data_IF_959538605497
#
_entry.id   IF_959538605497
#
_cell.length_a   1.000
_cell.length_b   1.000
_cell.length_c   1.000
_cell.angle_alpha   90.00
_cell.angle_beta   90.00
_cell.angle_gamma   90.00
#
_symmetry.space_group_name_H-M   'P 1'
#
loop_
_entity.id
_entity.type
_entity.pdbx_description
1 polymer ?
#
# COMPACT_ATOMS: atom_id res chain seq x y z
N UNK A 1 5.20 2.67 8.54
CA UNK A 1 4.74 3.62 10.03
C UNK A 1 6.00 4.74 9.56
N UNK A 2 6.86 4.82 10.98
CA UNK A 2 7.06 5.94 11.35
C UNK A 2 7.93 7.11 10.78
N UNK A 3 7.74 7.91 10.02
CA UNK A 3 8.23 9.29 9.87
C UNK A 3 8.76 9.69 10.39
N UNK A 4 7.99 10.44 11.50
CA UNK A 4 8.16 11.07 12.26
C UNK A 4 7.54 10.92 14.24
N UNK A 5 7.78 11.42 15.05
CA UNK A 5 7.36 11.18 16.55
C UNK A 5 6.07 11.18 16.99
N UNK A 6 5.47 12.46 15.90
CA UNK A 6 3.97 12.89 15.88
C UNK A 6 3.55 12.19 14.61
N UNK A 7 3.87 11.44 13.92
CA UNK A 7 2.62 10.39 13.31
C UNK A 7 1.83 9.37 13.77
N UNK A 8 1.03 9.67 13.37
CA UNK A 8 -0.26 8.86 13.73
C UNK A 8 -0.45 7.52 13.30
N UNK A 9 -0.07 6.28 13.91
CA UNK A 9 0.04 4.98 13.63
C UNK A 9 -1.04 4.16 14.49
N UNK A 10 -1.97 3.42 13.85
CA UNK A 10 -3.02 3.03 14.33
C UNK A 10 -4.28 2.94 13.55
N UNK A 11 -5.32 1.94 13.67
CA UNK A 11 -6.49 1.63 13.29
C UNK A 11 -7.35 2.90 13.93
N UNK A 12 -7.04 3.88 15.31
CA UNK A 12 -8.14 4.61 15.91
C UNK A 12 -7.63 6.14 15.27
N UNK A 13 -6.09 6.12 15.79
CA UNK A 13 -5.86 7.94 14.87
C UNK A 13 -6.31 7.57 13.75
N UNK A 14 -6.32 6.60 12.61
CA UNK A 14 -6.34 6.86 11.07
C UNK A 14 -7.64 6.98 10.72
N UNK A 15 -8.67 6.64 12.08
CA UNK A 15 -10.19 6.65 11.58
C UNK A 15 -10.36 8.26 12.29
N UNK A 16 -9.92 8.69 13.03
CA UNK A 16 -9.92 10.26 13.56
C UNK A 16 -9.70 11.00 12.23
N UNK A 17 -8.44 11.10 11.74
CA UNK A 17 -8.42 11.46 10.39
C UNK A 17 -9.09 11.66 9.43
N UNK A 18 -9.66 10.68 8.87
CA UNK A 18 -10.85 10.36 8.10
C UNK A 18 -11.65 11.44 8.57
N UNK A 19 -12.02 10.90 9.67
CA UNK A 19 -13.25 11.53 10.57
C UNK A 19 -13.34 13.46 10.53
N UNK A 20 -12.32 13.55 10.52
CA UNK A 20 -11.78 15.12 10.74
C UNK A 20 -11.51 16.07 9.20
N UNK A 21 -11.19 14.77 8.53
CA UNK A 21 -11.55 15.28 6.87
C UNK A 21 -12.55 15.57 6.09
N UNK A 22 -13.90 14.68 6.72
CA UNK A 22 -14.77 14.35 6.63
C UNK A 22 -15.34 15.39 7.07
N UNK A 23 -15.46 16.03 7.87
CA UNK A 23 -16.14 16.99 9.03
C UNK A 23 -15.75 18.30 8.17
N UNK A 24 -14.33 18.71 7.44
CA UNK A 24 -14.21 20.09 6.76
C UNK A 24 -15.01 20.16 5.48
N UNK A 25 -15.33 18.45 5.35
CA UNK A 25 -15.37 18.71 3.53
C UNK A 25 -17.64 18.76 3.61
N UNK A 26 -18.19 18.65 4.59
CA UNK A 26 -19.14 18.85 4.89
C UNK A 26 -19.71 20.35 5.08
N UNK A 27 -20.81 20.49 4.20
CA UNK A 27 -21.60 22.12 4.30
C UNK A 27 -22.75 21.82 5.55
N UNK A 28 -23.58 20.90 5.61
CA UNK A 28 -24.55 20.62 6.72
C UNK A 28 -24.80 19.25 6.48
N UNK A 29 -25.57 18.62 7.62
CA UNK A 29 -25.73 17.43 7.88
C UNK A 29 -25.31 16.28 8.27
N UNK A 30 -25.03 14.95 8.63
CA UNK A 30 -24.37 14.35 9.37
C UNK A 30 -23.25 14.17 9.02
N UNK A 31 -21.65 14.18 9.71
CA UNK A 31 -20.99 13.68 9.79
C UNK A 31 -20.42 12.00 8.93
N UNK A 32 -19.89 11.51 7.67
CA UNK A 32 -19.92 10.18 7.88
C UNK A 32 -18.30 9.96 8.57
N UNK A 33 -19.25 8.65 9.18
CA UNK A 33 -17.84 7.90 10.07
C UNK A 33 -17.22 7.01 9.69
N UNK A 34 -16.53 6.23 9.63
CA UNK A 34 -15.54 5.30 9.08
C UNK A 34 -15.68 4.26 10.32
N UNK A 35 -16.09 2.89 9.92
CA UNK A 35 -15.57 1.33 11.28
C UNK A 35 -13.69 1.60 10.40
N UNK A 36 -13.55 0.67 11.68
CA UNK A 36 -12.01 0.89 12.05
C UNK A 36 -11.90 -0.60 12.68
N UNK A 37 -10.94 -1.60 11.94
CA UNK A 37 -10.74 -3.04 11.87
C UNK A 37 -9.93 -3.85 12.74
N UNK A 38 -9.08 -4.58 13.61
CA UNK A 38 -8.00 -4.64 13.53
C UNK A 38 -7.33 -5.88 12.85
N UNK A 39 -8.11 -6.51 12.48
CA UNK A 39 -8.29 -7.59 11.09
C UNK A 39 -8.83 -6.84 10.31
N UNK A 40 -7.69 -7.55 8.96
CA UNK A 40 -8.24 -7.08 7.50
C UNK A 40 -9.63 -7.79 6.90
N UNK A 41 -9.31 -9.09 7.51
CA UNK A 41 -10.47 -10.28 6.84
C UNK A 41 -11.80 -9.69 7.08
N UNK A 42 -12.44 -9.07 8.52
CA UNK A 42 -13.67 -8.10 8.96
C UNK A 42 -13.87 -7.73 7.70
N UNK A 43 -13.09 -6.74 6.80
CA UNK A 43 -13.10 -5.33 5.86
C UNK A 43 -13.73 -6.37 4.67
N UNK A 44 -12.97 -7.93 4.48
CA UNK A 44 -13.15 -8.26 2.91
C UNK A 44 -14.53 -9.03 3.39
N UNK A 45 -15.34 -9.04 4.38
CA UNK A 45 -16.46 -10.03 4.46
C UNK A 45 -17.51 -8.99 4.53
N UNK A 46 -17.37 -7.51 4.33
CA UNK A 46 -18.21 -6.88 4.13
C UNK A 46 -18.91 -6.92 2.76
N UNK A 47 -20.20 -6.83 2.94
CA UNK A 47 -20.72 -6.99 1.21
C UNK A 47 -21.09 -5.52 0.73
N UNK A 48 -20.77 -4.70 1.59
CA UNK A 48 -20.71 -2.86 1.57
C UNK A 48 -20.03 -2.28 0.98
N UNK A 49 -18.68 -2.92 0.59
CA UNK A 49 -17.85 -2.90 0.34
C UNK A 49 -17.44 -3.66 -1.17
N UNK A 50 -17.40 -2.59 -2.21
CA UNK A 50 -16.82 -2.92 -3.88
C UNK A 50 -15.48 -2.90 -3.79
N UNK A 51 -14.79 -2.40 -3.74
CA UNK A 51 -13.29 -1.99 -3.34
C UNK A 51 -12.08 -1.69 -2.19
N UNK A 52 -10.86 -2.12 -2.40
CA UNK A 52 -9.89 -1.90 -1.05
C UNK A 52 -9.01 -1.09 -2.07
N UNK A 53 -8.36 -0.24 -1.11
CA UNK A 53 -6.82 0.08 -1.13
C UNK A 53 -5.78 -0.44 -0.05
N UNK A 54 -5.34 -1.02 -0.84
CA UNK A 54 -4.16 -1.66 0.14
C UNK A 54 -2.83 -1.23 0.20
N UNK A 55 -2.66 -0.42 1.40
CA UNK A 55 -1.51 0.12 1.55
C UNK A 55 -0.25 0.12 3.07
N UNK A 56 -0.91 -1.86 3.38
CA UNK A 56 0.02 -1.98 4.15
C UNK A 56 1.69 -2.07 3.77
N UNK A 57 2.30 -3.18 4.94
CA UNK A 57 3.78 -3.52 4.14
C UNK A 57 3.71 -4.54 3.02
N UNK A 58 4.78 -4.38 2.04
CA UNK A 58 4.46 -5.00 0.78
C UNK A 58 4.93 -6.82 0.87
N UNK A 59 5.13 -7.17 1.93
CA UNK A 59 5.17 -9.02 2.35
C UNK A 59 3.48 -8.96 2.31
N UNK A 60 2.78 -8.08 2.51
CA UNK A 60 1.17 -8.74 2.90
C UNK A 60 0.68 -8.47 1.30
N UNK A 61 1.04 -8.12 0.61
CA UNK A 61 0.49 -7.17 -0.86
C UNK A 61 -0.36 -8.20 -1.60
N UNK A 62 0.22 -9.34 -1.62
CA UNK A 62 -0.09 -10.27 -2.18
C UNK A 62 -1.58 -11.47 -1.92
N UNK A 63 -0.57 -11.49 -0.86
CA UNK A 63 -2.03 -12.32 0.16
C UNK A 63 -3.58 -11.34 0.33
N UNK A 64 -2.97 -10.42 0.56
CA UNK A 64 -4.22 -9.41 0.48
C UNK A 64 -5.02 -9.09 -0.28
N UNK A 65 -4.43 -8.94 -1.46
CA UNK A 65 -4.79 -8.95 -2.91
C UNK A 65 -5.66 -10.09 -3.42
N UNK A 66 -5.35 -11.08 -3.04
CA UNK A 66 -5.77 -12.23 -3.28
C UNK A 66 -6.85 -12.65 -2.78
N UNK A 67 -7.04 -12.37 -1.61
CA UNK A 67 -8.09 -12.84 -1.02
C UNK A 67 -9.05 -11.72 -1.08
N UNK A 68 -9.08 -10.29 -1.40
CA UNK A 68 -9.80 -9.37 -1.75
C UNK A 68 -10.43 -10.01 -3.14
N UNK A 69 -9.78 -10.16 -4.20
CA UNK A 69 -10.11 -10.25 -5.08
C UNK A 69 -10.73 -11.95 -4.85
N UNK A 70 -10.68 -12.49 -4.03
CA UNK A 70 -11.78 -14.15 -3.75
C UNK A 70 -12.87 -13.43 -3.49
N UNK A 71 -12.56 -12.52 -2.26
CA UNK A 71 -13.88 -11.99 -1.56
C UNK A 71 -15.02 -10.89 -2.61
N UNK A 72 -14.67 -11.10 -3.64
CA UNK A 72 -15.27 -10.21 -5.31
C UNK A 72 -14.80 -8.82 -5.24
N UNK A 73 -13.85 -8.31 -4.73
CA UNK A 73 -13.84 -6.76 -5.00
C UNK A 73 -12.63 -6.31 -5.56
N UNK A 74 -12.77 -4.72 -6.23
CA UNK A 74 -11.91 -4.84 -6.91
C UNK A 74 -10.36 -3.85 -6.27
N UNK A 75 -9.44 -3.63 -6.80
CA UNK A 75 -8.54 -3.47 -5.72
C UNK A 75 -7.29 -2.49 -6.47
N UNK A 76 -6.89 -1.96 -5.74
CA UNK A 76 -5.95 -0.79 -5.74
C UNK A 76 -4.50 -1.26 -4.82
N UNK A 77 -3.43 -1.55 -5.03
CA UNK A 77 -2.52 -2.35 -4.50
C UNK A 77 -1.49 -1.14 -4.37
N UNK A 78 -0.80 -0.65 -3.60
CA UNK A 78 0.17 0.42 -3.38
C UNK A 78 1.50 -0.19 -4.35
N UNK A 79 2.60 0.07 -5.08
CA UNK A 79 4.02 -0.37 -4.67
C UNK A 79 4.80 -0.35 -3.64
N UNK A 80 5.57 -1.62 -3.86
CA UNK A 80 5.67 -2.49 -5.12
C UNK A 80 4.71 -3.22 -4.96
N UNK A 81 4.59 -4.18 -6.14
CA UNK A 81 3.34 -5.24 -6.01
C UNK A 81 3.48 -6.28 -5.31
N UNK A 82 4.48 -6.92 -5.77
CA UNK A 82 4.93 -8.28 -4.97
C UNK A 82 6.85 -8.43 -4.31
N UNK A 83 6.57 -8.93 -3.87
CA UNK A 83 8.09 -9.67 -3.53
C UNK A 83 9.12 -9.37 -4.51
N UNK A 84 8.17 -10.34 -6.10
CA UNK A 84 8.93 -11.33 -7.06
C UNK A 84 8.28 -11.37 -8.01
N UNK A 85 8.47 -11.74 -9.02
CA UNK A 85 7.70 -12.10 -10.09
C UNK A 85 7.07 -13.14 -10.17
N UNK A 86 7.43 -14.47 -9.47
CA UNK A 86 6.82 -15.93 -9.50
C UNK A 86 6.00 -15.26 -8.41
N UNK A 87 6.47 -14.82 -7.52
CA UNK A 87 5.34 -14.26 -6.28
C UNK A 87 4.06 -13.75 -7.02
N UNK A 88 4.48 -12.70 -7.86
CA UNK A 88 2.82 -11.72 -8.32
C UNK A 88 2.14 -13.06 -9.51
N UNK A 89 2.82 -14.47 -9.52
CA UNK A 89 1.84 -14.68 -10.79
C UNK A 89 0.75 -15.56 -10.10
N UNK A 90 0.39 -15.91 -8.76
CA UNK A 90 -1.08 -16.29 -7.89
C UNK A 90 -1.93 -15.20 -8.28
N UNK A 91 -1.27 -14.11 -8.31
CA UNK A 91 -2.06 -12.84 -7.88
C UNK A 91 -2.78 -12.07 -9.84
N UNK A 92 -2.09 -12.59 -10.88
CA UNK A 92 -2.25 -12.30 -12.06
C UNK A 92 -3.59 -13.45 -12.18
N UNK A 93 -2.96 -14.68 -11.80
CA UNK A 93 -4.25 -15.53 -11.96
C UNK A 93 -5.47 -15.56 -11.34
N UNK A 94 -5.20 -15.01 -9.72
CA UNK A 94 -7.08 -14.15 -8.81
C UNK A 94 -7.41 -13.08 -9.89
N UNK A 95 -6.81 -12.24 -10.58
CA UNK A 95 -7.51 -11.09 -11.45
C UNK A 95 -8.24 -11.79 -12.33
N UNK A 96 -7.69 -12.58 -13.12
CA UNK A 96 -8.36 -13.15 -14.24
C UNK A 96 -9.27 -14.29 -13.93
N UNK A 97 -9.40 -15.10 -13.53
CA UNK A 97 -10.22 -15.99 -12.59
C UNK A 97 -11.37 -15.34 -11.92
N UNK A 98 -11.37 -14.36 -10.95
CA UNK A 98 -12.85 -13.56 -10.39
C UNK A 98 -12.77 -12.54 -11.70
N UNK A 99 -12.28 -11.94 -12.36
CA UNK A 99 -12.55 -11.32 -13.75
C UNK A 99 -12.58 -9.59 -12.55
N UNK A 100 -12.28 -9.47 -11.99
CA UNK A 100 -12.08 -7.95 -11.09
C UNK A 100 -10.55 -6.87 -11.18
N UNK A 101 -11.24 -5.51 -10.82
CA UNK A 101 -10.05 -4.92 -11.57
C UNK A 101 -9.30 -4.60 -10.31
N UNK A 102 -7.93 -4.39 -11.10
CA UNK A 102 -6.73 -4.41 -10.26
C UNK A 102 -5.59 -3.36 -10.93
N UNK A 103 -5.12 -2.74 -10.02
CA UNK A 103 -4.25 -1.15 -10.40
C UNK A 103 -3.36 -1.33 -9.10
N UNK A 104 -1.73 -1.56 -9.70
CA UNK A 104 -0.82 -1.40 -8.71
C UNK A 104 -0.32 0.28 -8.94
N UNK A 105 -0.27 0.76 -7.36
CA UNK A 105 0.26 2.01 -7.34
C UNK A 105 1.30 2.65 -7.70
N UNK A 106 1.71 2.61 -9.34
CA UNK A 106 2.37 3.25 -10.06
C UNK A 106 1.81 4.80 -10.64
N UNK A 107 1.32 5.09 -9.37
CA UNK A 107 0.79 6.97 -10.09
C UNK A 107 1.31 7.65 -10.85
N UNK A 108 2.72 7.66 -11.16
CA UNK A 108 3.45 8.03 -12.26
C UNK A 108 2.96 8.09 -13.43
N UNK A 109 2.63 6.90 -13.42
CA UNK A 109 1.90 6.07 -15.02
C UNK A 109 0.66 6.72 -15.38
N UNK A 110 -0.29 7.48 -14.30
CA UNK A 110 -1.36 8.16 -14.42
C UNK A 110 -1.24 9.80 -14.52
N UNK A 111 0.56 10.48 -14.73
CA UNK A 111 0.28 11.34 -14.44
C UNK A 111 0.67 12.24 -16.23
N UNK A 112 -0.28 13.19 -16.36
CA UNK A 112 0.16 13.41 -18.03
C UNK A 112 1.41 14.30 -18.77
N UNK A 113 2.43 13.98 -17.49
CA UNK A 113 3.63 14.88 -18.32
C UNK A 113 4.63 13.24 -18.48
N UNK A 114 3.88 12.35 -17.75
CA UNK A 114 5.09 11.12 -17.75
C UNK A 114 4.22 10.80 -19.12
N UNK A 115 3.11 10.76 -19.58
CA UNK A 115 2.33 9.69 -20.50
C UNK A 115 2.52 10.37 -21.77
N UNK A 116 2.83 11.81 -21.86
CA UNK A 116 3.26 13.03 -23.01
C UNK A 116 4.51 12.36 -23.44
N UNK A 117 5.54 12.13 -22.45
CA UNK A 117 7.00 11.93 -22.71
C UNK A 117 7.07 10.82 -23.17
N UNK A 118 6.37 9.78 -22.91
CA UNK A 118 6.32 8.42 -23.52
C UNK A 118 5.86 8.38 -24.75
N UNK A 119 4.73 8.72 -25.02
CA UNK A 119 4.09 9.19 -26.35
C UNK A 119 5.20 9.49 -27.30
N UNK A 120 6.02 10.41 -27.02
CA UNK A 120 6.70 11.36 -27.43
C UNK A 120 7.97 10.39 -27.88
N UNK A 121 8.53 9.51 -27.18
CA UNK A 121 9.19 8.98 -26.77
C UNK A 121 8.87 7.71 -27.88
N UNK A 122 7.54 6.79 -28.30
CA UNK A 122 7.13 5.78 -28.96
C UNK A 122 6.57 6.15 -30.28
N UNK A 123 6.62 7.55 -30.19
CA UNK A 123 5.81 8.51 -31.62
C UNK A 123 6.90 8.34 -32.69
N UNK A 124 8.58 8.41 -32.04
CA UNK A 124 9.66 9.02 -32.69
C UNK A 124 9.70 9.55 -32.99
N UNK A 125 8.42 11.13 -32.30
CA UNK A 125 8.91 12.38 -32.51
C UNK A 125 10.26 13.32 -31.73
N UNK A 126 10.98 12.46 -31.03
CA UNK A 126 11.93 12.64 -30.70
C UNK A 126 13.60 12.03 -31.22
N UNK A 127 13.48 10.83 -32.33
CA UNK A 127 14.29 10.23 -32.85
C UNK A 127 14.26 8.62 -32.51
N UNK A 128 15.61 8.33 -32.27
CA UNK A 128 15.75 6.92 -31.85
C UNK A 128 16.23 7.58 -30.26
N UNK A 129 15.25 6.93 -29.26
CA UNK A 129 15.28 6.73 -28.02
C UNK A 129 17.20 6.26 -27.67
N UNK A 130 17.94 7.25 -27.53
CA UNK A 130 19.15 6.76 -26.73
C UNK A 130 19.84 6.12 -25.50
N UNK A 131 18.66 7.02 -24.13
CA UNK A 131 19.05 7.14 -22.88
C UNK A 131 18.16 7.87 -22.30
N UNK A 132 17.75 7.07 -20.94
CA UNK A 132 16.86 7.48 -20.18
C UNK A 132 17.54 7.62 -18.72
N UNK A 133 17.91 9.23 -18.19
CA UNK A 133 18.48 9.41 -16.78
C UNK A 133 17.62 9.47 -15.69
N UNK A 134 17.27 8.63 -14.48
CA UNK A 134 16.09 8.90 -13.60
C UNK A 134 17.09 8.99 -12.70
N UNK A 135 16.77 9.36 -11.28
CA UNK A 135 17.06 10.14 -9.57
C UNK A 135 16.28 9.08 -9.01
N UNK A 136 16.40 8.36 -7.99
CA UNK A 136 15.77 7.60 -6.95
C UNK A 136 15.87 8.95 -5.81
N UNK A 137 14.45 9.93 -5.47
CA UNK A 137 14.77 10.73 -3.98
C UNK A 137 15.34 10.48 -3.10
N UNK A 138 15.92 11.55 -2.13
CA UNK A 138 16.80 11.46 -1.26
C UNK A 138 16.22 10.40 -0.05
N UNK A 139 14.45 10.39 0.09
CA UNK A 139 14.07 10.30 1.19
C UNK A 139 13.62 8.60 1.38
N UNK A 140 14.92 8.00 1.02
CA UNK A 140 14.93 6.36 1.37
C UNK A 140 15.44 6.43 2.70
N UNK A 141 14.67 6.14 3.81
CA UNK A 141 15.52 5.71 5.29
C UNK A 141 16.28 4.40 5.11
N UNK A 142 17.22 4.01 5.72
CA UNK A 142 18.50 3.03 5.55
C UNK A 142 18.29 2.99 7.50
N UNK A 143 17.73 1.62 7.38
CA UNK A 143 17.69 0.79 8.73
C UNK A 143 17.36 -0.17 9.06
N UNK A 144 17.81 -0.92 10.12
CA UNK A 144 18.50 -0.58 10.97
C UNK A 144 20.24 -0.68 10.45
N UNK A 145 21.16 -0.52 10.99
CA UNK A 145 22.48 -0.59 10.85
C UNK A 145 23.24 -1.98 10.99
N UNK A 146 24.09 -2.30 10.35
CA UNK A 146 25.06 -3.04 10.69
C UNK A 146 24.96 -3.93 12.23
N UNK A 147 25.32 -4.69 12.99
CA UNK A 147 24.95 -5.73 14.46
C UNK A 147 24.16 -5.01 15.39
N UNK A 148 22.34 -4.37 14.73
CA UNK A 148 21.69 -3.99 15.19
C UNK A 148 20.84 -5.44 16.45
N UNK A 149 20.54 -4.38 16.91
CA UNK A 149 19.63 -5.59 18.34
C UNK A 149 18.31 -5.16 18.09
N UNK A 150 17.47 -6.45 18.99
CA UNK A 150 16.39 -6.53 18.83
C UNK A 150 15.37 -5.00 20.02
N UNK A 151 14.44 -4.79 19.83
CA UNK A 151 13.83 -3.64 20.74
C UNK A 151 12.72 -4.14 21.32
N UNK A 152 12.15 -3.95 22.32
CA UNK A 152 10.80 -4.41 23.11
C UNK A 152 10.21 -3.71 21.96
N UNK A 153 8.80 -4.95 21.82
CA UNK A 153 7.69 -4.76 21.11
C UNK A 153 6.67 -3.58 21.99
N UNK A 154 6.23 -2.51 21.12
CA UNK A 154 5.34 -1.59 21.79
C UNK A 154 3.92 -2.08 22.18
N UNK A 155 3.53 -2.36 23.39
CA UNK A 155 2.58 -3.04 24.03
C UNK A 155 0.83 -2.85 22.81
N UNK A 156 0.94 -1.42 22.06
CA UNK A 156 -0.24 -1.02 21.38
C UNK A 156 -0.01 -2.01 19.85
N UNK A 157 1.19 -2.49 19.78
CA UNK A 157 1.69 -2.60 18.48
C UNK A 157 1.29 -4.12 18.20
N UNK A 158 0.79 -5.09 17.10
CA UNK A 158 0.20 -6.41 16.90
C UNK A 158 1.57 -6.30 15.90
N UNK A 159 2.92 -6.53 16.55
CA UNK A 159 4.06 -6.79 15.40
C UNK A 159 3.70 -8.27 14.97
N UNK A 160 3.12 -9.18 15.53
CA UNK A 160 2.61 -10.34 14.98
C UNK A 160 2.44 -10.31 13.95
N UNK A 161 0.85 -9.56 13.69
CA UNK A 161 0.10 -9.20 12.48
C UNK A 161 1.01 -8.55 11.72
N UNK A 162 1.68 -7.64 12.22
CA UNK A 162 2.75 -6.81 10.95
C UNK A 162 3.17 -7.47 10.79
N UNK A 163 3.98 -8.10 11.04
CA UNK A 163 5.29 -9.03 10.05
C UNK A 163 4.26 -10.15 9.33
N UNK A 164 3.51 -10.99 9.76
CA UNK A 164 2.45 -11.83 8.99
C UNK A 164 3.27 -13.15 8.35
N UNK A 165 3.52 -12.69 6.64
CA UNK A 165 4.20 -13.68 6.44
C UNK A 165 5.41 -14.05 6.11
N UNK A 166 6.13 -12.97 6.75
CA UNK A 166 7.45 -12.12 6.55
C UNK A 166 8.46 -13.15 7.48
N UNK A 167 9.94 -13.54 7.26
CA UNK A 167 10.63 -14.32 8.02
C UNK A 167 10.47 -13.89 9.66
N UNK A 168 10.52 -14.14 10.59
CA UNK A 168 10.20 -14.55 12.28
C UNK A 168 11.76 -13.29 12.51
N UNK A 169 11.79 -12.26 13.00
CA UNK A 169 12.59 -11.52 13.41
C UNK A 169 12.49 -10.66 14.63
N UNK A 170 13.13 -10.21 15.28
CA UNK A 170 13.23 -9.50 16.18
C UNK A 170 12.63 -7.73 15.70
N UNK A 171 11.99 -7.09 16.83
CA UNK A 171 10.94 -5.87 16.76
C UNK A 171 12.19 -4.86 16.53
N UNK A 172 12.23 -4.05 15.59
CA UNK A 172 13.10 -2.32 15.79
C UNK A 172 12.30 -1.57 14.66
N UNK A 173 12.62 -0.57 15.52
CA UNK A 173 11.76 0.70 15.14
C UNK A 173 11.86 1.04 13.68
N UNK A 174 13.31 0.88 13.22
CA UNK A 174 13.16 1.05 12.23
C UNK A 174 13.55 -0.05 10.38
N UNK A 175 12.81 -0.85 11.11
CA UNK A 175 12.37 -2.05 10.50
C UNK A 175 10.49 -1.97 10.05
N UNK A 176 9.97 -1.23 10.68
CA UNK A 176 8.63 -0.93 10.14
C UNK A 176 8.39 0.95 9.79
N UNK A 177 9.61 1.15 9.29
CA UNK A 177 9.34 2.56 8.08
C UNK A 177 8.05 2.71 7.61
#
# INVERSE_FOLDING_TARGET
GYKEPDHFYGRLPAKQLVEADAKKRIKSGVVPTCEAYADFRKVLDRQDIDAVVIVVPDHWHRIISVMALEAGKDVYCEKPLTFSVADGRPLIDAVRKHKKVFQTGSHERSNPVSQFVCEAARSGKIGTLQKIVTKVGYNNKVGPGPGWQGMPVPATFDYRTWLGPAPEAAYHVDRCL
#
